data_IF_163146398969
#
_entry.id   IF_163146398969
#
_cell.length_a   1.000
_cell.length_b   1.000
_cell.length_c   1.000
_cell.angle_alpha   90.00
_cell.angle_beta   90.00
_cell.angle_gamma   90.00
#
_symmetry.space_group_name_H-M   'P 1'
#
loop_
_entity.id
_entity.type
_entity.pdbx_description
1 polymer ?
#
# COMPACT_ATOMS: atom_id res chain seq x y z
N UNK A 1 -10.67 15.19 9.39
CA UNK A 1 -12.29 15.07 10.61
C UNK A 1 -12.24 16.33 11.22
N UNK A 2 -11.26 16.95 12.12
CA UNK A 2 -11.35 18.25 12.88
C UNK A 2 -11.95 19.35 12.14
N UNK A 3 -11.08 19.35 11.22
CA UNK A 3 -10.89 20.74 10.22
C UNK A 3 -12.21 20.95 9.50
N UNK A 4 -13.16 19.76 9.65
CA UNK A 4 -14.75 19.97 8.76
C UNK A 4 -15.58 19.60 9.90
N UNK A 5 -15.18 20.24 11.20
CA UNK A 5 -16.22 19.88 12.62
C UNK A 5 -16.65 18.25 12.95
N UNK A 6 -15.98 17.24 11.93
CA UNK A 6 -16.07 16.05 12.52
C UNK A 6 -15.50 15.43 13.59
N UNK A 7 -16.00 15.01 15.03
CA UNK A 7 -15.32 14.73 15.87
C UNK A 7 -14.85 12.96 15.66
N UNK A 8 -13.78 12.59 16.07
CA UNK A 8 -13.67 10.90 16.43
C UNK A 8 -13.59 10.63 17.96
N UNK A 9 -14.53 9.95 18.16
CA UNK A 9 -15.16 9.57 19.88
C UNK A 9 -13.87 8.55 19.87
N UNK A 10 -13.51 7.32 19.13
CA UNK A 10 -12.48 6.95 19.06
C UNK A 10 -11.89 6.42 18.08
N UNK A 11 -10.41 5.85 18.17
CA UNK A 11 -9.39 5.85 17.20
C UNK A 11 -9.39 4.55 16.35
N UNK A 12 -10.54 3.52 17.09
CA UNK A 12 -10.86 2.41 15.80
C UNK A 12 -11.32 2.93 14.47
N UNK A 13 -12.66 3.45 15.19
CA UNK A 13 -13.38 4.03 14.24
C UNK A 13 -12.82 4.64 12.62
N UNK A 14 -11.53 4.69 13.14
CA UNK A 14 -10.50 5.23 12.02
C UNK A 14 -9.65 3.58 10.97
N UNK A 15 -10.02 2.89 11.46
CA UNK A 15 -9.84 1.52 10.93
C UNK A 15 -9.98 0.99 9.72
N UNK A 16 -10.75 1.69 9.36
CA UNK A 16 -11.57 1.53 7.79
C UNK A 16 -10.99 2.49 6.68
N UNK A 17 -10.08 3.23 7.60
CA UNK A 17 -9.16 4.18 6.33
C UNK A 17 -7.96 3.62 6.36
N UNK A 18 -7.37 2.51 6.74
CA UNK A 18 -6.20 1.28 6.62
C UNK A 18 -6.53 0.79 5.31
N UNK A 19 -5.71 0.90 4.53
CA UNK A 19 -5.81 -0.12 3.25
C UNK A 19 -6.51 0.47 2.06
N UNK A 20 -7.91 0.92 2.20
CA UNK A 20 -8.63 1.36 0.67
C UNK A 20 -7.89 2.87 0.38
N UNK A 21 -7.97 3.48 -0.86
CA UNK A 21 -7.81 4.66 -1.66
C UNK A 21 -8.44 5.52 -0.55
N UNK A 22 -7.84 6.42 0.63
CA UNK A 22 -8.66 7.66 1.17
C UNK A 22 -9.70 8.23 0.54
N UNK A 23 -9.49 8.40 -1.28
CA UNK A 23 -10.24 9.48 -1.81
C UNK A 23 -11.53 8.12 -1.24
N UNK A 24 -11.80 7.15 -1.80
CA UNK A 24 -13.18 6.56 -2.18
C UNK A 24 -13.70 6.27 -0.41
N UNK A 25 -12.63 6.11 0.53
CA UNK A 25 -13.00 6.02 2.09
C UNK A 25 -14.12 7.36 2.56
N UNK A 26 -13.58 7.98 2.10
CA UNK A 26 -13.85 9.59 2.76
C UNK A 26 -15.29 9.66 2.21
N UNK A 27 -15.30 9.62 0.96
CA UNK A 27 -17.02 9.45 -0.11
C UNK A 27 -17.72 8.53 0.12
N UNK A 28 -17.47 7.64 0.86
CA UNK A 28 -18.39 6.34 1.12
C UNK A 28 -19.04 6.73 2.90
N UNK A 29 -18.05 7.46 3.52
CA UNK A 29 -18.43 7.73 4.65
C UNK A 29 -19.07 8.74 5.14
N UNK A 30 -18.58 9.64 4.42
CA UNK A 30 -19.05 11.47 3.98
C UNK A 30 -19.44 12.09 3.02
N UNK A 31 -20.40 12.52 2.97
CA UNK A 31 -21.15 13.36 1.74
C UNK A 31 -19.85 14.60 1.09
N UNK A 32 -18.69 14.55 1.35
CA UNK A 32 -18.20 15.14 0.61
C UNK A 32 -18.36 15.33 -0.79
N UNK A 33 -17.87 16.70 -1.21
CA UNK A 33 -17.77 17.16 -2.66
C UNK A 33 -16.27 16.27 -3.04
N UNK A 34 -15.86 16.39 -3.96
CA UNK A 34 -14.44 15.88 -4.71
C UNK A 34 -13.72 17.14 -4.04
N UNK A 35 -13.68 18.42 -4.22
CA UNK A 35 -12.61 19.45 -3.98
C UNK A 35 -12.34 19.39 -2.53
N UNK A 36 -13.64 18.65 -1.37
CA UNK A 36 -13.41 19.11 -0.16
C UNK A 36 -12.59 17.42 0.06
N UNK A 37 -12.61 16.19 -0.51
CA UNK A 37 -12.06 15.60 -0.65
C UNK A 37 -10.63 15.09 -0.98
N UNK A 38 -10.18 16.29 -1.89
CA UNK A 38 -9.31 16.97 -1.93
C UNK A 38 -8.29 17.60 -0.98
N UNK A 39 -8.94 18.26 -0.69
CA UNK A 39 -8.45 18.91 0.60
C UNK A 39 -8.10 18.47 1.64
N UNK A 40 -8.89 17.19 1.93
CA UNK A 40 -8.77 16.51 3.44
C UNK A 40 -7.26 15.61 3.25
N UNK A 41 -7.52 15.11 1.77
CA UNK A 41 -6.45 14.20 1.55
C UNK A 41 -4.86 14.91 1.73
N UNK A 42 -4.66 16.57 1.40
CA UNK A 42 -4.05 17.22 1.48
C UNK A 42 -3.83 17.65 2.76
N UNK A 43 -4.23 17.77 3.62
CA UNK A 43 -4.09 18.05 5.02
C UNK A 43 -3.51 16.37 5.74
N UNK A 44 -4.12 15.76 5.38
CA UNK A 44 -3.63 14.48 5.86
C UNK A 44 -2.25 13.91 5.42
N UNK A 45 -2.17 14.45 4.17
CA UNK A 45 -0.56 14.53 3.48
C UNK A 45 0.77 15.17 4.13
N UNK A 46 0.32 16.60 4.62
CA UNK A 46 0.81 17.14 5.26
C UNK A 46 1.68 16.55 6.47
N UNK A 47 0.74 15.86 7.33
CA UNK A 47 1.80 15.49 8.51
C UNK A 47 1.99 14.06 8.16
N UNK A 48 1.54 13.19 7.52
CA UNK A 48 2.12 11.73 6.96
C UNK A 48 3.06 12.04 6.77
N UNK A 49 3.01 12.82 5.34
CA UNK A 49 4.61 12.91 4.24
C UNK A 49 5.97 13.45 5.19
N UNK A 50 5.62 14.25 6.59
CA UNK A 50 6.89 14.82 7.43
C UNK A 50 7.24 13.75 8.66
N UNK A 51 5.87 13.21 9.11
CA UNK A 51 6.16 12.64 10.63
C UNK A 51 5.26 10.85 10.41
N UNK A 52 3.74 10.89 10.35
CA UNK A 52 3.44 9.74 10.34
C UNK A 52 4.25 8.65 9.02
N UNK A 53 4.51 8.94 8.24
CA UNK A 53 5.15 8.08 7.03
C UNK A 53 5.84 7.11 8.39
N UNK A 54 6.60 7.55 8.91
CA UNK A 54 7.96 7.07 9.84
C UNK A 54 7.04 5.96 11.50
N UNK A 55 5.30 6.61 11.75
CA UNK A 55 5.05 6.23 12.67
C UNK A 55 4.48 4.98 12.80
N UNK A 56 5.34 3.99 12.02
CA UNK A 56 5.52 2.24 11.93
C UNK A 56 6.23 1.19 12.19
N UNK A 57 5.82 0.60 12.26
CA UNK A 57 6.96 -0.74 12.55
C UNK A 57 7.05 -2.05 11.84
N UNK A 58 8.01 -2.84 11.51
CA UNK A 58 7.70 -4.10 11.09
C UNK A 58 7.24 -5.07 12.02
N UNK A 59 6.17 -6.37 11.27
CA UNK A 59 5.64 -7.25 11.82
C UNK A 59 6.97 -8.07 12.64
N UNK A 60 7.02 -8.93 13.51
CA UNK A 60 7.66 -9.37 13.93
C UNK A 60 8.36 -10.99 12.51
N UNK A 61 9.33 -10.74 12.44
CA UNK A 61 10.05 -11.89 11.52
C UNK A 61 9.86 -11.53 10.29
N UNK A 62 9.32 -10.21 9.83
CA UNK A 62 9.06 -9.89 7.90
C UNK A 62 10.44 -9.48 7.70
N UNK A 63 11.55 -8.76 8.48
CA UNK A 63 13.04 -8.62 8.22
C UNK A 63 13.74 -9.68 7.81
N UNK A 64 13.60 -10.52 8.71
CA UNK A 64 14.29 -11.60 8.84
C UNK A 64 13.79 -12.67 7.51
N UNK A 65 12.61 -12.51 7.10
CA UNK A 65 12.20 -13.31 6.32
C UNK A 65 12.29 -12.76 4.53
N UNK A 66 12.27 -11.52 4.37
CA UNK A 66 12.86 -10.16 3.09
C UNK A 66 14.71 -10.88 3.11
N UNK A 67 15.21 -10.68 4.15
CA UNK A 67 16.32 -11.48 4.17
C UNK A 67 16.60 -12.47 3.76
N UNK A 68 16.06 -13.53 3.87
CA UNK A 68 16.19 -15.25 3.50
C UNK A 68 16.28 -15.11 2.22
N UNK A 69 14.71 -14.67 1.81
CA UNK A 69 14.22 -14.71 0.58
C UNK A 69 15.07 -14.31 -0.25
N UNK A 70 15.91 -13.14 -0.05
CA UNK A 70 16.72 -12.19 -1.00
C UNK A 70 17.87 -13.39 -0.78
N UNK A 71 18.55 -13.55 0.20
CA UNK A 71 19.93 -14.75 0.10
C UNK A 71 19.39 -15.89 -0.98
N UNK A 72 18.20 -16.11 -0.75
CA UNK A 72 18.30 -17.68 -1.44
C UNK A 72 17.77 -17.39 -2.93
N UNK A 73 18.11 -16.31 -3.83
CA UNK A 73 18.48 -15.97 -4.87
C UNK A 73 16.58 -15.65 -5.43
N UNK A 74 15.56 -15.52 -4.49
CA UNK A 74 14.53 -15.05 -4.63
C UNK A 74 14.34 -13.46 -4.98
N UNK A 75 13.52 -13.25 -6.64
CA UNK A 75 13.47 -11.70 -7.03
C UNK A 75 11.99 -11.50 -6.05
N UNK A 76 12.46 -10.28 -5.26
CA UNK A 76 11.68 -9.14 -4.72
C UNK A 76 11.02 -8.40 -5.08
N UNK A 77 9.61 -8.23 -5.12
CA UNK A 77 9.36 -7.25 -5.46
C UNK A 77 8.16 -6.35 -4.66
N UNK A 78 8.35 -5.34 -4.41
CA UNK A 78 7.08 -4.88 -3.09
C UNK A 78 6.13 -4.13 -4.62
N UNK A 79 4.17 -4.42 -3.70
CA UNK A 79 3.29 -4.00 -4.63
C UNK A 79 2.22 -3.67 -3.60
N UNK A 80 2.03 -2.20 -3.43
CA UNK A 80 1.78 -1.61 -2.55
C UNK A 80 0.11 -0.50 -3.11
N UNK A 81 -0.81 -0.33 -2.15
CA UNK A 81 -1.71 0.80 -2.55
C UNK A 81 -1.27 1.59 -2.35
N UNK A 82 -0.19 1.90 -1.28
CA UNK A 82 -0.07 3.25 -1.02
C UNK A 82 1.45 4.21 -2.03
N UNK A 83 1.52 4.98 -2.04
CA UNK A 83 2.52 5.81 -3.02
C UNK A 83 3.68 4.99 -2.98
N UNK A 84 3.98 5.05 -4.08
CA UNK A 84 5.69 4.85 -4.01
C UNK A 84 6.58 5.15 -3.94
N UNK A 85 6.60 6.80 -3.50
CA UNK A 85 7.70 7.15 -3.48
C UNK A 85 7.98 7.20 -1.12
N UNK A 86 6.23 6.86 -0.85
CA UNK A 86 5.95 6.71 0.39
C UNK A 86 6.67 4.59 0.32
N UNK A 87 6.33 4.33 0.16
CA UNK A 87 6.64 2.68 -0.14
C UNK A 87 8.57 2.93 0.15
N UNK A 88 9.26 3.61 -1.04
CA UNK A 88 10.41 3.83 -0.81
C UNK A 88 11.19 4.19 0.52
N UNK A 89 10.52 5.13 0.86
CA UNK A 89 11.07 6.16 2.22
C UNK A 89 11.07 5.04 3.68
N UNK A 90 9.74 4.46 3.22
CA UNK A 90 9.79 3.49 4.63
C UNK A 90 10.12 2.44 4.22
N UNK A 91 10.86 1.76 3.33
CA UNK A 91 12.02 0.52 3.04
C UNK A 91 13.30 0.98 3.43
N UNK A 92 13.84 1.94 2.94
CA UNK A 92 15.15 2.91 3.84
C UNK A 92 15.05 2.95 4.68
N UNK A 93 14.40 3.45 5.62
CA UNK A 93 14.11 3.83 7.18
C UNK A 93 14.16 2.64 7.37
N UNK A 94 13.27 1.82 7.21
CA UNK A 94 14.10 -0.24 7.99
C UNK A 94 14.96 -0.77 7.26
N UNK A 95 15.91 -0.41 6.36
CA UNK A 95 17.19 -0.88 5.86
C UNK A 95 17.04 -2.32 4.83
N UNK A 96 15.64 -1.89 4.28
CA UNK A 96 15.14 -2.96 3.48
C UNK A 96 15.37 -2.58 1.82
N UNK A 97 15.32 -1.39 1.93
CA UNK A 97 15.23 -0.95 0.27
C UNK A 97 16.16 -2.09 -0.68
N UNK A 98 17.18 -2.14 -0.80
CA UNK A 98 18.08 -2.74 -1.13
C UNK A 98 17.79 -4.39 -1.50
N UNK A 99 16.99 -4.54 -0.47
CA UNK A 99 16.16 -6.15 -0.73
C UNK A 99 15.37 -6.23 -1.89
N UNK A 100 14.56 -5.04 -2.00
CA UNK A 100 13.88 -5.58 -3.25
C UNK A 100 14.28 -4.93 -4.71
N UNK A 101 14.05 -5.80 -5.67
CA UNK A 101 14.41 -5.39 -7.18
C UNK A 101 13.68 -4.38 -7.92
N UNK A 102 12.43 -4.50 -7.25
CA UNK A 102 11.15 -3.62 -8.11
C UNK A 102 10.22 -3.11 -6.76
N UNK A 103 9.98 -1.90 -7.06
CA UNK A 103 8.90 -0.71 -5.46
C UNK A 103 7.68 -0.48 -6.47
N UNK A 104 6.74 -1.00 -6.47
CA UNK A 104 5.57 -0.48 -7.19
C UNK A 104 4.59 0.11 -6.16
N UNK A 105 4.06 1.22 -6.36
CA UNK A 105 2.85 1.57 -5.77
C UNK A 105 2.17 2.49 -6.28
N UNK A 106 0.65 2.92 -5.47
CA UNK A 106 0.09 4.02 -6.00
C UNK A 106 0.78 5.22 -6.48
N UNK A 107 0.01 5.87 -7.73
CA UNK A 107 0.35 6.72 -8.66
C UNK A 107 -0.38 7.79 -7.24
N UNK A 108 0.20 9.36 -7.41
CA UNK A 108 -0.48 10.80 -6.83
C UNK A 108 -1.11 10.85 -7.53
N UNK A 109 -1.28 10.94 -8.87
CA UNK A 109 -2.32 11.44 -10.06
C UNK A 109 -3.63 10.62 -9.99
N UNK A 110 -3.40 9.36 -9.48
CA UNK A 110 -4.43 8.13 -8.68
C UNK A 110 -4.77 7.41 -10.56
N UNK A 111 -3.61 7.33 -11.51
CA UNK A 111 -3.64 6.71 -12.41
C UNK A 111 -3.42 5.35 -12.13
N UNK A 112 -2.97 4.66 -10.67
CA UNK A 112 -2.11 3.44 -10.79
C UNK A 112 -3.01 3.59 -9.16
N UNK A 113 -4.29 2.97 -8.79
CA UNK A 113 -4.73 3.06 -7.62
C UNK A 113 -5.64 1.99 -6.95
N UNK A 114 -5.66 0.87 -7.64
CA UNK A 114 -6.07 -0.78 -7.26
C UNK A 114 -4.82 -1.07 -7.35
N UNK A 115 -5.21 -2.52 -6.10
CA UNK A 115 -4.26 -3.63 -6.41
C UNK A 115 -3.67 -4.44 -7.74
N UNK A 116 -5.09 -4.69 -8.60
CA UNK A 116 -5.05 -4.62 -9.87
C UNK A 116 -3.84 -4.27 -10.49
N UNK A 117 -4.22 -2.41 -10.43
CA UNK A 117 -3.18 -2.02 -11.31
C UNK A 117 -1.94 -1.89 -11.11
N UNK A 118 -1.47 -1.91 -9.70
CA UNK A 118 -0.30 -1.87 -9.00
C UNK A 118 0.83 -3.23 -9.32
N UNK A 119 -0.53 -4.48 -9.68
CA UNK A 119 0.27 -5.48 -9.86
C UNK A 119 0.67 -5.75 -11.59
N UNK A 120 -0.30 -5.00 -12.71
CA UNK A 120 0.02 -4.85 -13.81
C UNK A 120 1.18 -3.95 -14.08
N UNK A 121 1.21 -3.30 -13.48
CA UNK A 121 2.35 -2.26 -13.25
C UNK A 121 3.80 -2.95 -13.08
N UNK A 122 3.84 -4.22 -12.15
CA UNK A 122 4.39 -4.63 -11.87
C UNK A 122 5.22 -5.30 -13.02
N UNK A 123 4.20 -6.30 -13.28
CA UNK A 123 4.39 -7.67 -14.64
C UNK A 123 5.44 -6.76 -15.82
N UNK A 124 4.95 -5.14 -15.70
CA UNK A 124 5.40 -4.22 -16.97
C UNK A 124 6.98 -4.02 -16.57
N UNK A 125 6.83 -3.83 -15.15
CA UNK A 125 8.55 -3.52 -14.95
C UNK A 125 9.10 -4.20 -15.31
N UNK A 126 8.98 -5.57 -14.39
CA UNK A 126 9.89 -6.81 -14.70
C UNK A 126 9.99 -7.57 -16.03
N UNK A 127 9.06 -6.84 -16.83
CA UNK A 127 8.91 -7.86 -18.25
C UNK A 127 8.54 -9.39 -18.03
N UNK A 128 8.27 -9.72 -17.27
CA UNK A 128 6.82 -10.84 -17.25
C UNK A 128 5.68 -11.07 -17.80
N UNK A 129 5.32 -11.92 -18.72
CA UNK A 129 3.72 -12.30 -19.12
C UNK A 129 3.10 -13.28 -18.47
N UNK A 130 3.90 -14.08 -17.25
CA UNK A 130 3.16 -15.15 -16.72
C UNK A 130 2.74 -15.15 -15.26
N UNK A 131 1.74 -14.31 -14.80
CA UNK A 131 1.33 -14.22 -13.57
C UNK A 131 1.70 -15.47 -11.99
N UNK A 132 1.48 -16.66 -13.13
CA UNK A 132 1.46 -18.01 -12.68
C UNK A 132 3.16 -18.39 -11.61
N UNK A 133 4.33 -17.78 -12.54
CA UNK A 133 5.47 -17.63 -12.02
C UNK A 133 5.92 -16.66 -10.58
N UNK A 134 4.97 -15.91 -10.02
CA UNK A 134 4.53 -15.30 -8.89
C UNK A 134 3.47 -15.65 -7.80
N UNK A 135 4.24 -14.99 -6.46
CA UNK A 135 3.16 -15.43 -5.27
C UNK A 135 2.97 -14.01 -4.70
N UNK A 136 1.53 -13.47 -4.69
CA UNK A 136 1.50 -12.44 -3.38
C UNK A 136 1.39 -12.76 -2.31
N UNK A 137 2.08 -12.00 -1.34
CA UNK A 137 2.29 -12.20 0.03
C UNK A 137 1.35 -10.77 0.56
N UNK A 138 0.28 -11.13 1.05
CA UNK A 138 -0.75 -10.26 1.86
C UNK A 138 -1.64 -10.13 2.65
N UNK A 139 -1.88 -9.01 3.94
CA UNK A 139 -2.79 -9.43 4.45
C UNK A 139 -4.23 -8.67 4.73
N UNK A 140 -5.20 -8.11 3.07
CA UNK A 140 -5.70 -7.44 3.05
C UNK A 140 -6.57 -8.48 2.10
N UNK A 141 -7.95 -8.04 2.27
CA UNK A 141 -8.98 -8.53 0.91
C UNK A 141 -8.60 -8.15 -0.46
N UNK A 142 -7.97 -7.00 -0.36
CA UNK A 142 -7.62 -6.30 -1.66
C UNK A 142 -6.36 -6.46 -2.15
N UNK A 143 -5.63 -7.31 -1.30
CA UNK A 143 -4.38 -8.36 -1.79
C UNK A 143 -4.95 -9.34 -3.02
N UNK A 144 -6.24 -10.17 -1.94
CA UNK A 144 -6.64 -11.43 -2.86
C UNK A 144 -6.91 -11.17 -3.61
N UNK A 145 -8.12 -10.31 -3.71
CA UNK A 145 -8.95 -9.88 -5.29
C UNK A 145 -8.37 -9.34 -6.15
N UNK A 146 -7.45 -8.17 -5.68
CA UNK A 146 -6.75 -7.87 -6.62
C UNK A 146 -5.25 -9.19 -7.62
N UNK A 147 -4.62 -10.21 -6.76
CA UNK A 147 -4.02 -11.00 -7.59
C UNK A 147 -4.76 -11.84 -8.16
N UNK A 148 -6.10 -12.58 -7.79
CA UNK A 148 -7.51 -13.15 -8.65
C UNK A 148 -7.82 -12.13 -9.71
N UNK A 149 -7.74 -11.11 -9.76
CA UNK A 149 -7.72 -10.14 -11.08
C UNK A 149 -7.05 -10.57 -12.37
N UNK A 150 -5.99 -10.37 -11.55
CA UNK A 150 -4.48 -10.84 -12.68
C UNK A 150 -3.99 -12.48 -12.80
N UNK A 151 -4.48 -13.47 -12.53
CA UNK A 151 -4.55 -14.87 -12.24
C UNK A 151 -3.15 -15.16 -11.45
N UNK A 152 -2.79 -14.53 -10.60
CA UNK A 152 -1.72 -14.52 -9.92
C UNK A 152 -2.40 -15.37 -8.40
N UNK A 153 -1.11 -15.98 -7.86
CA UNK A 153 -1.43 -16.55 -6.60
C UNK A 153 -1.08 -15.96 -5.31
N UNK A 154 -1.87 -16.05 -4.04
CA UNK A 154 -1.94 -15.37 -3.09
C UNK A 154 -1.48 -16.09 -1.71
N UNK A 155 -0.86 -15.66 -1.17
CA UNK A 155 -0.71 -16.26 0.46
C UNK A 155 -1.04 -14.86 1.17
N UNK A 156 -2.32 -15.05 1.99
CA UNK A 156 -3.26 -14.46 3.05
C UNK A 156 -2.29 -14.72 4.39
N UNK A 157 -1.70 -13.37 4.95
CA UNK A 157 -0.93 -13.41 5.73
C UNK A 157 -2.45 -12.92 7.09
N UNK A 158 -2.11 -13.09 8.88
CA UNK A 158 -2.79 -12.34 9.39
C UNK A 158 -1.83 -12.11 10.57
N UNK A 159 -2.11 -11.07 11.25
CA UNK A 159 -1.16 -10.76 12.40
C UNK A 159 -1.78 -10.53 13.86
#
# INVERSE_FOLDING_TARGET
MRSKGIEVENLEDLEEYIGPPLKQTFQKNYDFSDEETIDLIRKYRERFDVTGIFENELYPGVEQTVHHLKERGYPLVLASSKPETACKRILEKNGLLSCFDEVVGATLDGRISTKEQVLQEVFRRIGSDDPKDYVLIGDTIYDVEGANKVGMDCIGVSY
#
